data_IF_596668056107
#
_entry.id   IF_596668056107
#
_cell.length_a   1.000
_cell.length_b   1.000
_cell.length_c   1.000
_cell.angle_alpha   90.00
_cell.angle_beta   90.00
_cell.angle_gamma   90.00
#
_symmetry.space_group_name_H-M   'P 1'
#
loop_
_entity.id
_entity.type
_entity.pdbx_description
1 polymer ?
#
# COMPACT_ATOMS: atom_id res chain seq x y z
N UNK A 1 -1.02 2.41 41.16
CA UNK A 1 -0.87 3.14 40.05
C UNK A 1 -2.80 2.99 39.60
N UNK A 2 -2.96 4.46 39.52
CA UNK A 2 -4.70 4.61 39.00
C UNK A 2 -5.11 4.19 37.80
N UNK A 3 -6.02 3.46 37.15
CA UNK A 3 -6.67 2.79 36.22
C UNK A 3 -5.98 3.83 35.04
N UNK A 4 -6.31 5.25 34.98
CA UNK A 4 -6.09 5.89 33.95
C UNK A 4 -4.48 6.14 33.47
N UNK A 5 -3.72 5.98 34.51
CA UNK A 5 -1.89 5.85 34.69
C UNK A 5 -1.72 4.67 33.84
N UNK A 6 -2.26 3.48 34.00
CA UNK A 6 -2.09 2.27 33.59
C UNK A 6 -2.94 2.42 32.10
N UNK A 7 -3.71 2.94 31.46
CA UNK A 7 -4.09 3.13 30.13
C UNK A 7 -3.39 3.64 29.38
N UNK A 8 -3.03 5.18 29.98
CA UNK A 8 -1.93 5.96 29.88
C UNK A 8 -0.70 5.23 29.02
N UNK A 9 0.08 4.49 29.78
CA UNK A 9 1.39 4.18 30.07
C UNK A 9 0.80 2.43 28.89
N UNK A 10 -0.25 1.98 28.65
CA UNK A 10 -0.45 1.12 27.47
C UNK A 10 -0.15 1.58 26.13
N UNK A 11 -1.25 2.79 26.33
CA UNK A 11 -1.20 3.68 25.09
C UNK A 11 0.43 3.88 24.63
N UNK A 12 1.18 4.39 25.55
CA UNK A 12 2.69 4.97 25.46
C UNK A 12 3.41 3.72 24.15
N UNK A 13 3.42 2.85 25.44
CA UNK A 13 4.15 1.18 24.97
C UNK A 13 3.59 1.59 23.36
N UNK A 14 2.28 0.99 23.09
CA UNK A 14 1.94 0.37 21.74
C UNK A 14 2.53 1.26 20.72
N UNK A 15 2.98 3.03 21.18
CA UNK A 15 3.72 3.96 19.85
C UNK A 15 5.17 3.44 19.97
N UNK A 16 5.86 3.80 21.05
CA UNK A 16 6.99 3.41 21.33
C UNK A 16 7.74 2.17 20.56
N UNK A 17 6.99 1.24 20.87
CA UNK A 17 7.61 -0.07 19.87
C UNK A 17 7.70 -0.01 18.45
N UNK A 18 7.56 0.76 17.96
CA UNK A 18 7.48 0.94 15.89
C UNK A 18 6.26 -0.27 15.44
N UNK A 19 5.42 -0.82 16.55
CA UNK A 19 4.69 -1.51 16.10
C UNK A 19 2.92 -1.16 16.17
N UNK A 20 2.85 -0.31 16.41
CA UNK A 20 1.44 0.58 16.57
C UNK A 20 1.06 1.06 14.81
N UNK A 21 1.92 1.00 14.46
CA UNK A 21 1.59 1.58 12.70
C UNK A 21 1.71 0.56 11.62
N UNK A 22 2.55 -0.42 11.72
CA UNK A 22 2.67 -1.90 11.32
C UNK A 22 1.53 -3.21 11.47
N UNK A 23 0.80 -3.09 12.56
CA UNK A 23 0.22 -4.10 13.06
C UNK A 23 -1.53 -3.48 13.31
N UNK A 24 -2.21 -4.16 12.41
CA UNK A 24 -3.69 -4.02 13.08
C UNK A 24 -4.16 -4.03 13.90
N UNK A 25 -3.94 -4.96 14.80
CA UNK A 25 -4.31 -5.15 16.40
C UNK A 25 -4.23 -4.63 17.15
N UNK A 26 -2.77 -3.81 16.76
CA UNK A 26 -2.30 -2.46 17.69
C UNK A 26 -2.82 -1.61 17.45
N UNK A 27 -3.42 -1.11 16.32
CA UNK A 27 -4.29 0.23 16.02
C UNK A 27 -5.54 0.03 16.67
N UNK A 28 -6.32 -1.34 16.76
CA UNK A 28 -7.92 -1.74 17.18
C UNK A 28 -7.68 -1.49 18.66
N UNK A 29 -6.81 -1.38 19.41
CA UNK A 29 -5.86 -1.91 21.28
C UNK A 29 -6.10 0.22 21.23
N UNK A 30 -5.58 0.25 20.33
CA UNK A 30 -5.00 2.07 20.88
C UNK A 30 -6.79 2.68 20.72
N UNK A 31 -7.11 2.13 19.54
CA UNK A 31 -9.06 2.74 19.41
C UNK A 31 -9.78 2.14 20.41
N UNK A 32 -9.86 1.23 20.86
CA UNK A 32 -9.84 0.94 22.19
C UNK A 32 -9.83 2.26 23.79
N UNK A 33 -8.35 1.65 23.62
CA UNK A 33 -7.94 2.57 25.43
C UNK A 33 -7.99 4.00 25.00
N UNK A 34 -8.35 4.38 23.32
CA UNK A 34 -8.88 5.95 23.75
C UNK A 34 -10.34 6.08 23.70
N UNK A 35 -11.33 5.52 23.31
CA UNK A 35 -12.20 5.64 23.59
C UNK A 35 -12.62 5.47 25.15
N UNK A 36 -12.11 4.85 25.64
CA UNK A 36 -11.96 4.37 27.36
C UNK A 36 -11.62 5.64 28.20
N UNK A 37 -10.06 5.95 27.56
CA UNK A 37 -9.59 7.66 28.38
C UNK A 37 -10.83 8.55 27.85
N UNK A 38 -11.31 8.62 26.97
CA UNK A 38 -12.61 9.82 26.66
C UNK A 38 -13.44 9.75 28.12
N UNK A 39 -14.00 8.08 28.25
CA UNK A 39 -15.38 8.10 28.91
C UNK A 39 -14.49 8.64 30.42
N UNK A 40 -13.58 7.86 31.09
CA UNK A 40 -13.07 8.20 32.02
C UNK A 40 -12.50 10.07 32.48
N UNK A 41 -12.43 11.22 31.13
CA UNK A 41 -12.38 12.17 31.16
C UNK A 41 -14.14 12.99 31.79
N UNK A 42 -14.62 12.15 30.74
CA UNK A 42 -15.84 12.48 31.18
C UNK A 42 -16.80 12.39 32.50
N UNK A 43 -16.16 11.44 33.17
CA UNK A 43 -16.77 10.95 34.30
C UNK A 43 -15.71 11.92 35.38
N UNK A 44 -14.54 12.31 35.51
CA UNK A 44 -14.09 13.53 36.16
C UNK A 44 -14.12 14.70 35.97
N UNK A 45 -15.72 14.87 34.95
CA UNK A 45 -16.27 16.11 35.37
C UNK A 45 -15.98 17.01 33.99
N UNK A 46 -15.14 16.76 32.85
CA UNK A 46 -14.66 17.25 31.74
C UNK A 46 -16.01 16.90 30.97
N UNK A 47 -16.63 18.50 30.56
CA UNK A 47 -17.60 18.66 29.70
C UNK A 47 -17.35 18.18 28.06
N UNK A 48 -16.11 17.94 27.80
CA UNK A 48 -15.86 17.37 26.21
C UNK A 48 -15.05 16.91 26.09
N UNK A 49 -14.85 15.61 25.52
CA UNK A 49 -13.44 14.81 25.30
C UNK A 49 -13.29 14.36 23.83
N UNK A 50 -14.60 15.19 23.44
CA UNK A 50 -14.28 14.76 21.81
C UNK A 50 -13.02 15.25 20.88
N UNK A 51 -12.50 15.67 21.32
CA UNK A 51 -10.94 15.90 20.56
C UNK A 51 -10.44 14.83 20.65
N UNK A 52 -10.49 14.06 21.87
CA UNK A 52 -9.35 12.78 21.68
C UNK A 52 -9.98 11.74 20.43
N UNK A 53 -11.83 11.60 20.59
CA UNK A 53 -11.60 10.96 18.93
C UNK A 53 -11.50 11.59 17.50
N UNK A 54 -11.33 13.14 18.16
CA UNK A 54 -11.22 13.79 16.39
C UNK A 54 -9.69 13.36 15.91
N UNK A 55 -9.08 13.62 17.33
CA UNK A 55 -7.26 13.21 16.99
C UNK A 55 -7.29 11.45 16.67
N UNK A 56 -7.98 10.94 16.95
CA UNK A 56 -7.96 9.20 16.56
C UNK A 56 -8.74 8.75 14.70
N UNK A 57 -9.55 9.63 15.05
CA UNK A 57 -10.71 9.55 13.77
C UNK A 57 -9.32 10.64 12.47
N UNK A 58 -9.28 10.75 12.60
CA UNK A 58 -8.48 11.57 11.20
C UNK A 58 -7.22 11.16 10.93
N UNK A 59 -6.19 10.69 11.80
CA UNK A 59 -4.80 10.42 11.45
C UNK A 59 -4.55 8.92 11.80
N UNK A 60 -5.54 8.32 12.79
CA UNK A 60 -5.44 7.10 13.01
C UNK A 60 -5.66 5.71 12.14
N UNK A 61 -7.42 6.39 11.21
CA UNK A 61 -8.12 5.52 10.60
C UNK A 61 -7.28 5.59 8.99
N UNK A 62 -6.55 6.48 9.09
CA UNK A 62 -5.75 6.98 7.84
C UNK A 62 -4.27 5.74 7.98
N UNK A 63 -3.75 5.22 9.33
CA UNK A 63 -3.10 4.77 9.58
C UNK A 63 -3.40 2.56 9.38
N UNK A 64 -4.29 3.18 9.83
CA UNK A 64 -5.48 1.86 10.20
C UNK A 64 -5.48 1.18 8.33
N UNK A 65 -5.95 1.86 7.90
CA UNK A 65 -6.50 1.76 6.05
C UNK A 65 -5.21 1.56 5.13
N UNK A 66 -4.24 1.86 5.89
CA UNK A 66 -2.60 2.08 5.26
C UNK A 66 -2.16 0.42 5.43
N UNK A 67 -2.35 0.41 7.24
CA UNK A 67 -1.81 -1.45 7.12
C UNK A 67 -2.39 -2.03 6.95
N UNK A 68 -3.73 -1.83 6.65
CA UNK A 68 -4.72 -3.54 6.49
C UNK A 68 -4.30 -3.02 4.73
N UNK A 69 -4.36 -2.30 3.91
CA UNK A 69 -3.87 -2.43 2.78
C UNK A 69 -2.50 -3.00 2.16
N UNK A 70 -1.51 -2.74 3.18
CA UNK A 70 -0.60 -3.65 2.93
C UNK A 70 0.02 -5.00 3.42
N UNK A 71 -1.51 -5.30 4.39
CA UNK A 71 -0.78 -6.92 4.64
C UNK A 71 -2.30 -7.75 4.03
N UNK A 72 -2.77 -6.85 2.59
CA UNK A 72 -3.24 -7.53 1.69
C UNK A 72 -2.05 -8.32 0.87
N UNK A 73 -2.58 -9.31 0.70
CA UNK A 73 -1.45 -10.66 -0.18
C UNK A 73 -2.68 -10.96 -1.30
N UNK A 74 -1.97 -9.81 -1.79
CA UNK A 74 -2.68 -10.33 -2.79
C UNK A 74 -1.92 -11.71 -3.93
N UNK A 75 -2.41 -12.69 -4.70
CA UNK A 75 -1.14 -13.16 -5.60
C UNK A 75 -0.50 -12.30 -6.72
N UNK A 76 0.60 -12.64 -6.17
CA UNK A 76 1.88 -11.74 -6.86
C UNK A 76 1.12 -11.68 -8.84
N UNK A 77 1.29 -10.63 -9.46
CA UNK A 77 1.01 -10.43 -10.61
C UNK A 77 2.25 -9.12 -11.00
N UNK A 78 2.69 -9.55 -12.66
CA UNK A 78 3.33 -9.29 -13.02
C UNK A 78 2.56 -7.52 -13.81
N UNK A 79 3.46 -6.26 -13.59
CA UNK A 79 2.32 -5.29 -14.38
C UNK A 79 3.66 -4.87 -15.59
N UNK A 80 2.78 -4.41 -16.03
CA UNK A 80 3.55 -3.76 -17.53
C UNK A 80 3.52 -2.41 -17.83
N UNK A 81 4.46 -1.27 -17.07
CA UNK A 81 3.80 -0.14 -17.54
C UNK A 81 4.42 0.98 -18.78
N UNK A 82 3.98 1.32 -19.16
CA UNK A 82 4.85 2.15 -20.55
C UNK A 82 4.99 3.93 -19.98
N UNK A 83 5.95 4.60 -20.27
CA UNK A 83 6.46 5.86 -19.93
C UNK A 83 6.27 6.69 -21.20
N UNK A 84 5.25 7.52 -21.04
CA UNK A 84 5.03 8.34 -22.19
C UNK A 84 6.01 9.39 -22.74
N UNK A 85 7.03 9.81 -21.31
CA UNK A 85 8.10 10.65 -22.05
C UNK A 85 9.67 9.87 -22.86
N UNK A 86 9.38 8.32 -22.51
CA UNK A 86 10.63 7.74 -23.05
C UNK A 86 10.29 6.61 -24.04
N UNK A 87 8.76 6.53 -23.97
CA UNK A 87 8.26 5.68 -24.92
C UNK A 87 9.02 4.07 -24.54
N UNK A 88 9.55 3.86 -23.24
CA UNK A 88 10.03 2.64 -22.10
C UNK A 88 8.63 2.08 -22.43
N UNK A 89 8.89 0.75 -22.12
CA UNK A 89 8.06 0.08 -21.15
C UNK A 89 8.74 -1.03 -19.52
N UNK A 90 8.14 -1.06 -18.94
CA UNK A 90 8.49 -1.36 -17.90
C UNK A 90 8.31 -2.48 -17.47
N UNK A 91 8.71 -3.72 -17.40
CA UNK A 91 7.88 -5.18 -16.96
C UNK A 91 8.81 -5.35 -15.80
N UNK A 92 7.72 -5.06 -14.26
CA UNK A 92 7.99 -6.28 -13.12
C UNK A 92 7.09 -6.99 -12.47
N UNK A 93 7.28 -7.45 -11.18
CA UNK A 93 5.87 -7.92 -10.68
C UNK A 93 6.05 -7.00 -8.90
N UNK A 94 4.59 -7.53 -8.13
CA UNK A 94 4.49 -7.23 -6.93
C UNK A 94 3.23 -7.79 -6.43
N UNK A 95 3.26 -8.16 -5.23
CA UNK A 95 2.42 -8.72 -4.28
C UNK A 95 1.32 -7.23 -4.06
N UNK A 96 1.78 -6.39 -4.04
CA UNK A 96 0.95 -4.90 -3.68
C UNK A 96 1.47 -3.96 -5.32
N UNK A 97 0.16 -4.17 -6.17
CA UNK A 97 -0.01 -3.75 -7.39
C UNK A 97 0.15 -1.93 -7.35
N UNK A 98 -0.80 -1.57 -6.43
CA UNK A 98 -1.31 -0.05 -6.34
C UNK A 98 -0.34 0.69 -5.62
N UNK A 99 0.30 0.15 -4.42
CA UNK A 99 1.25 1.24 -3.53
C UNK A 99 2.55 0.40 -4.28
N UNK A 100 2.89 0.00 -5.17
CA UNK A 100 4.14 -0.38 -6.03
C UNK A 100 4.03 0.92 -7.03
N UNK A 101 2.64 1.08 -8.10
CA UNK A 101 2.74 2.00 -8.73
C UNK A 101 2.32 3.37 -8.42
N UNK A 102 1.84 3.46 -7.37
CA UNK A 102 2.00 4.86 -6.56
C UNK A 102 3.63 5.26 -6.10
N UNK A 103 4.45 4.39 -5.55
CA UNK A 103 6.03 4.49 -5.36
C UNK A 103 6.56 4.64 -6.83
N UNK A 104 6.69 3.78 -7.96
CA UNK A 104 7.24 4.75 -9.38
C UNK A 104 6.61 6.04 -9.45
N UNK A 105 4.79 6.68 -9.15
CA UNK A 105 4.46 7.43 -9.54
C UNK A 105 5.33 8.89 -9.13
N UNK A 106 5.19 8.29 -7.95
CA UNK A 106 6.50 9.35 -6.70
C UNK A 106 7.79 9.46 -7.34
N UNK A 107 8.12 8.70 -7.73
CA UNK A 107 9.44 8.59 -8.24
C UNK A 107 10.37 9.19 -9.34
N UNK A 108 8.97 10.28 -9.77
CA UNK A 108 9.70 11.58 -11.03
C UNK A 108 8.61 11.71 -11.99
N UNK A 109 8.50 12.84 -12.74
CA UNK A 109 7.71 13.43 -13.30
C UNK A 109 7.43 12.42 -14.19
N UNK A 110 7.40 11.33 -14.44
CA UNK A 110 7.08 10.44 -15.95
C UNK A 110 5.92 9.70 -15.45
N UNK A 111 5.00 10.85 -16.32
CA UNK A 111 3.68 10.05 -16.14
C UNK A 111 3.23 8.29 -16.76
N UNK A 112 3.67 7.60 -15.97
CA UNK A 112 3.55 6.48 -16.38
C UNK A 112 1.86 5.60 -16.47
N UNK A 113 2.26 4.76 -17.59
CA UNK A 113 0.19 4.21 -17.77
C UNK A 113 0.29 2.87 -17.30
N UNK A 114 -0.51 2.35 -16.59
CA UNK A 114 -0.44 0.83 -16.81
C UNK A 114 -1.45 0.33 -17.81
N UNK A 115 -0.76 -0.43 -18.86
CA UNK A 115 -0.81 -1.26 -19.91
C UNK A 115 -1.37 -2.43 -19.75
N UNK A 116 -1.15 -3.55 -18.58
CA UNK A 116 -2.12 -4.57 -18.67
C UNK A 116 -1.26 -5.41 -16.87
N UNK A 117 -2.28 -5.90 -16.41
CA UNK A 117 -1.25 -6.92 -15.07
C UNK A 117 -1.88 -8.52 -15.59
N UNK A 118 -0.51 -9.62 -15.26
CA UNK A 118 -0.50 -10.68 -16.01
C UNK A 118 -0.62 -11.27 -14.41
N UNK A 119 -1.34 -12.44 -14.45
CA UNK A 119 -1.07 -12.94 -13.09
C UNK A 119 0.31 -13.84 -13.20
N UNK A 120 0.71 -14.30 -12.17
CA UNK A 120 2.14 -14.75 -11.73
C UNK A 120 3.34 -13.46 -11.14
N UNK A 121 4.16 -13.83 -10.47
CA UNK A 121 5.51 -13.78 -9.78
C UNK A 121 6.56 -13.60 -10.85
N UNK A 122 7.44 -13.42 -9.90
CA UNK A 122 8.87 -13.42 -10.02
C UNK A 122 9.46 -14.55 -11.52
N UNK A 123 8.82 -15.68 -11.26
CA UNK A 123 8.62 -16.74 -13.05
C UNK A 123 8.25 -16.06 -14.18
N UNK A 124 7.01 -15.56 -14.13
CA UNK A 124 6.73 -14.82 -15.43
C UNK A 124 6.98 -13.61 -15.30
N UNK A 125 7.85 -12.93 -14.88
CA UNK A 125 8.17 -11.57 -14.96
C UNK A 125 9.75 -12.36 -15.73
N UNK A 126 10.68 -13.48 -15.15
CA UNK A 126 11.72 -13.76 -15.39
C UNK A 126 11.32 -14.17 -17.30
N UNK A 127 10.27 -14.80 -17.15
CA UNK A 127 10.19 -15.23 -18.41
C UNK A 127 10.29 -14.32 -19.22
N UNK A 128 9.02 -13.02 -19.21
CA UNK A 128 8.73 -12.36 -20.21
C UNK A 128 10.44 -11.26 -20.33
N UNK A 129 11.06 -11.26 -19.32
CA UNK A 129 12.50 -10.23 -19.34
C UNK A 129 13.78 -11.19 -20.37
N UNK A 130 13.12 -12.38 -20.41
CA UNK A 130 13.67 -13.37 -21.57
C UNK A 130 13.13 -13.46 -23.07
N UNK A 131 11.96 -13.43 -22.78
CA UNK A 131 11.19 -13.23 -24.18
C UNK A 131 11.32 -12.15 -25.30
N UNK A 132 11.54 -10.78 -24.08
CA UNK A 132 12.19 -9.73 -24.73
C UNK A 132 13.74 -9.06 -24.63
N UNK A 133 14.33 -10.09 -24.55
CA UNK A 133 15.75 -9.82 -24.27
C UNK A 133 16.24 -8.83 -25.06
N UNK A 134 16.01 -9.27 -26.25
CA UNK A 134 16.59 -8.61 -27.58
C UNK A 134 15.96 -6.82 -27.61
N UNK A 135 14.89 -6.76 -26.75
CA UNK A 135 14.27 -5.18 -26.87
C UNK A 135 14.90 -4.38 -25.34
N UNK A 136 15.41 -5.37 -24.61
CA UNK A 136 16.33 -4.45 -23.23
C UNK A 136 16.97 -3.41 -23.74
N UNK A 137 16.32 -2.17 -23.06
CA UNK A 137 17.25 -1.19 -23.02
C UNK A 137 18.28 -1.25 -21.72
N UNK A 138 17.31 -0.90 -20.58
CA UNK A 138 18.57 -0.79 -19.12
C UNK A 138 17.63 -1.81 -17.88
N UNK A 139 18.15 -1.95 -17.30
CA UNK A 139 17.23 -2.77 -16.33
C UNK A 139 16.41 -3.93 -16.81
N UNK A 140 15.20 -3.16 -16.18
CA UNK A 140 13.80 -3.57 -16.31
C UNK A 140 12.86 -2.97 -17.67
N UNK A 141 13.50 -2.06 -18.32
CA UNK A 141 13.32 -1.42 -19.26
C UNK A 141 12.80 -1.59 -20.65
N UNK A 142 12.10 -1.77 -21.94
CA UNK A 142 12.08 -2.58 -22.96
C UNK A 142 11.09 -1.55 -24.11
N UNK A 143 11.72 -1.68 -24.97
CA UNK A 143 11.36 -1.26 -26.13
C UNK A 143 10.29 -1.63 -26.58
N UNK A 144 9.26 -2.00 -26.50
CA UNK A 144 8.14 -2.98 -26.53
C UNK A 144 7.52 -2.30 -28.01
N UNK A 145 7.04 -2.81 -29.05
CA UNK A 145 6.09 -2.05 -30.00
C UNK A 145 4.16 -2.19 -29.08
N UNK A 146 3.81 -1.58 -30.26
CA UNK A 146 2.26 -1.73 -29.85
C UNK A 146 1.92 -3.13 -30.15
N UNK A 147 2.64 -4.29 -31.25
CA UNK A 147 2.11 -5.47 -31.22
C UNK A 147 2.75 -6.21 -29.48
N UNK A 148 3.38 -5.81 -29.31
CA UNK A 148 4.24 -6.77 -28.34
C UNK A 148 3.13 -6.35 -26.65
N UNK A 149 2.84 -4.91 -26.43
CA UNK A 149 1.86 -4.70 -25.77
C UNK A 149 0.35 -5.42 -25.91
N UNK A 150 0.03 -5.79 -27.05
CA UNK A 150 -1.29 -5.85 -27.39
C UNK A 150 -1.18 -7.49 -27.27
N UNK A 151 -0.28 -8.08 -27.64
CA UNK A 151 0.27 -10.16 -26.82
C UNK A 151 0.20 -10.01 -25.74
N UNK A 152 0.83 -8.74 -24.91
CA UNK A 152 0.25 -8.95 -23.26
C UNK A 152 -0.54 -8.79 -22.84
N UNK A 153 -1.53 -8.23 -23.39
CA UNK A 153 -3.20 -7.63 -22.97
C UNK A 153 -3.88 -8.85 -23.52
N UNK A 154 -3.66 -9.39 -24.30
CA UNK A 154 -4.58 -10.95 -24.65
C UNK A 154 -4.09 -12.48 -23.68
N UNK A 155 -2.96 -12.20 -22.81
CA UNK A 155 -2.64 -12.69 -21.72
C UNK A 155 -2.86 -12.95 -20.23
N UNK A 156 -3.07 -10.89 -20.47
CA UNK A 156 -3.78 -10.75 -19.23
C UNK A 156 -5.28 -10.73 -19.20
N UNK A 157 -5.35 -11.36 -17.86
CA UNK A 157 -7.14 -11.63 -17.14
C UNK A 157 -7.27 -10.35 -17.66
N UNK A 158 -8.32 -10.23 -18.35
CA UNK A 158 -9.37 -8.92 -18.36
C UNK A 158 -9.44 -8.96 -16.92
N UNK A 159 -9.12 -7.81 -15.74
CA UNK A 159 -9.66 -7.54 -14.76
C UNK A 159 -10.69 -6.01 -15.20
N UNK A 160 -11.71 -6.36 -15.22
CA UNK A 160 -12.59 -5.45 -15.67
C UNK A 160 -13.17 -4.91 -14.15
N UNK A 161 -12.42 -3.52 -13.80
CA UNK A 161 -12.66 -3.24 -12.06
C UNK A 161 -11.80 -3.04 -11.63
N UNK A 162 -11.33 -1.93 -11.57
CA UNK A 162 -10.80 -1.05 -10.84
C UNK A 162 -11.55 0.24 -10.34
#
# INVERSE_FOLDING_TARGET
>A
MNQLEEKLQRMISLYKEDNCQKVPENIAELMELASEFSGMLQSSGVRSAFFVEMLMHSGLMATMSRVMEDQRKEPPQVYVLSSKKTGLTKIGYSSNIPQRIKSLGNSGPDCLKLECLIPGGRETENMLHRKFAAKRKHGEWFALSKDDIEGLKSVALTSDGY
#
